data_IF_954279251892
#
_entry.id   IF_954279251892
#
_cell.length_a   1.000
_cell.length_b   1.000
_cell.length_c   1.000
_cell.angle_alpha   90.00
_cell.angle_beta   90.00
_cell.angle_gamma   90.00
#
_symmetry.space_group_name_H-M   'P 1'
#
loop_
_entity.id
_entity.type
_entity.pdbx_description
1 polymer ?
#
# COMPACT_ATOMS: atom_id res chain seq x y z
N UNK A 1 -42.69 19.39 -41.99
CA UNK A 1 -42.08 18.14 -41.10
C UNK A 1 -40.82 18.75 -40.56
N UNK A 2 -40.51 19.13 -39.43
CA UNK A 2 -39.34 19.82 -38.97
C UNK A 2 -39.09 19.08 -38.17
N UNK A 3 -37.23 18.66 -39.20
CA UNK A 3 -36.21 17.71 -37.65
C UNK A 3 -35.83 18.59 -36.97
N UNK A 4 -36.14 17.83 -35.76
CA UNK A 4 -35.84 18.13 -34.60
C UNK A 4 -34.20 17.87 -34.31
N UNK A 5 -32.96 18.71 -34.26
CA UNK A 5 -31.56 18.45 -34.41
C UNK A 5 -31.69 17.85 -32.83
N UNK A 6 -31.80 16.83 -32.46
CA UNK A 6 -31.16 16.21 -31.03
C UNK A 6 -29.47 16.24 -31.50
N UNK A 7 -29.08 16.99 -30.45
CA UNK A 7 -27.54 17.57 -30.60
C UNK A 7 -27.87 16.27 -29.39
N UNK A 8 -26.96 14.90 -29.64
CA UNK A 8 -26.34 14.48 -28.81
C UNK A 8 -25.57 14.99 -28.07
N UNK A 9 -25.55 15.07 -27.22
CA UNK A 9 -24.51 15.71 -26.33
C UNK A 9 -23.66 14.24 -25.61
N UNK A 10 -22.53 14.38 -26.10
CA UNK A 10 -21.30 13.67 -25.92
C UNK A 10 -21.44 13.57 -24.14
N UNK A 11 -21.58 12.66 -23.68
CA UNK A 11 -21.20 12.17 -22.01
C UNK A 11 -20.32 12.53 -21.66
N UNK A 12 -19.49 14.03 -21.13
CA UNK A 12 -18.75 14.27 -20.68
C UNK A 12 -18.34 13.12 -19.48
N UNK A 13 -16.89 12.39 -19.82
CA UNK A 13 -16.54 11.54 -18.59
C UNK A 13 -16.10 12.41 -17.62
N UNK A 14 -16.41 12.50 -16.38
CA UNK A 14 -15.92 13.07 -15.53
C UNK A 14 -14.47 13.29 -15.05
N UNK A 15 -13.61 14.29 -14.90
CA UNK A 15 -11.94 13.43 -14.81
C UNK A 15 -11.87 12.94 -13.49
N UNK A 16 -11.08 11.99 -13.74
CA UNK A 16 -10.39 11.01 -12.24
C UNK A 16 -9.95 11.62 -11.35
N UNK A 17 -10.96 11.59 -10.00
CA UNK A 17 -10.51 12.17 -8.65
C UNK A 17 -10.26 11.00 -8.12
N UNK A 18 -9.35 10.68 -7.47
CA UNK A 18 -8.59 9.85 -6.41
C UNK A 18 -8.81 10.35 -4.65
N UNK A 19 -8.82 10.05 -3.74
CA UNK A 19 -8.91 10.73 -2.83
C UNK A 19 -7.14 10.36 -2.08
N UNK A 20 -6.39 11.40 -2.00
CA UNK A 20 -5.30 11.38 -1.11
C UNK A 20 -4.80 10.13 0.05
N UNK A 21 -5.98 9.70 1.00
CA UNK A 21 -5.76 8.79 1.79
C UNK A 21 -5.66 7.16 0.81
N UNK A 22 -6.63 7.35 -0.41
CA UNK A 22 -6.46 6.11 -0.58
C UNK A 22 -5.49 5.47 -1.41
N UNK A 23 -4.76 6.95 -2.22
CA UNK A 23 -3.74 6.88 -3.14
C UNK A 23 -2.39 6.30 -2.57
N UNK A 24 -2.36 7.41 -1.07
CA UNK A 24 -1.31 6.64 0.40
C UNK A 24 -1.72 5.34 0.33
N UNK A 25 -2.85 4.54 0.58
CA UNK A 25 -2.82 3.79 0.89
C UNK A 25 -2.50 2.39 -0.09
N UNK A 26 -3.22 2.49 -1.41
CA UNK A 26 -2.43 2.01 -2.53
C UNK A 26 -0.87 1.60 -2.72
N UNK A 27 -0.34 3.11 -2.42
CA UNK A 27 1.08 3.62 -2.48
C UNK A 27 2.10 2.55 -1.76
N UNK A 28 1.30 2.25 -0.22
CA UNK A 28 1.63 1.62 1.09
C UNK A 28 1.77 -0.16 0.27
N UNK A 29 1.14 -0.86 -0.09
CA UNK A 29 0.81 -1.84 -0.20
C UNK A 29 1.76 -2.06 -1.30
N UNK A 30 1.80 -1.52 -2.27
CA UNK A 30 2.60 -1.52 -4.01
C UNK A 30 4.00 -1.60 -3.76
N UNK A 31 5.06 -0.11 -2.94
CA UNK A 31 5.95 -0.46 -2.07
C UNK A 31 6.67 -1.38 -0.94
N UNK A 32 5.65 -2.03 -0.66
CA UNK A 32 5.92 -3.12 0.12
C UNK A 32 6.01 -4.70 -0.59
N UNK A 33 4.91 -4.27 -1.68
CA UNK A 33 5.02 -5.73 -2.65
C UNK A 33 6.91 -5.72 -3.57
N UNK A 34 7.22 -4.70 -3.60
CA UNK A 34 7.90 -4.07 -4.48
C UNK A 34 9.23 -4.17 -3.32
N UNK A 35 9.74 -3.56 -2.72
CA UNK A 35 11.12 -3.18 -1.67
C UNK A 35 10.84 -4.40 -0.72
N UNK A 36 9.60 -4.55 -0.13
CA UNK A 36 9.96 -5.37 1.04
C UNK A 36 9.99 -6.95 1.03
N UNK A 37 9.78 -7.08 -0.41
CA UNK A 37 9.60 -8.55 -1.15
C UNK A 37 11.22 -8.67 -1.16
N UNK A 38 11.72 -7.40 -1.70
CA UNK A 38 13.19 -7.57 -2.11
C UNK A 38 14.34 -7.84 -0.89
N UNK A 39 13.71 -7.10 -0.04
CA UNK A 39 14.51 -6.72 1.63
C UNK A 39 14.35 -8.21 1.92
N UNK A 40 13.65 -8.92 1.77
CA UNK A 40 13.91 -10.48 2.00
C UNK A 40 14.25 -11.41 1.24
N UNK A 41 14.81 -10.68 -0.39
CA UNK A 41 15.09 -12.11 -0.80
C UNK A 41 13.96 -12.88 -1.51
N UNK A 42 12.69 -11.86 -1.52
CA UNK A 42 11.33 -13.24 -1.82
C UNK A 42 11.54 -12.80 -3.65
N UNK A 43 10.70 -13.57 -4.48
CA UNK A 43 10.63 -13.63 -5.33
C UNK A 43 10.10 -12.14 -6.18
N UNK A 44 10.48 -11.73 -7.25
CA UNK A 44 9.45 -10.67 -8.06
C UNK A 44 8.22 -11.35 -8.25
N UNK A 45 7.40 -10.10 -7.76
CA UNK A 45 5.37 -10.28 -8.44
C UNK A 45 5.13 -9.09 -9.70
N UNK A 46 4.25 -9.77 -10.47
CA UNK A 46 3.88 -8.71 -10.72
C UNK A 46 2.78 -8.30 -10.14
N UNK A 47 2.41 -6.63 -10.79
CA UNK A 47 0.98 -6.25 -9.84
C UNK A 47 0.71 -4.77 -10.63
N UNK A 48 -0.44 -4.29 -10.05
CA UNK A 48 -0.42 -2.82 -11.03
C UNK A 48 -1.37 -2.13 -10.36
N UNK A 49 -1.15 -1.40 -10.48
CA UNK A 49 -2.19 -0.06 -9.38
C UNK A 49 -3.45 0.54 -10.69
N UNK A 50 -4.42 0.06 -10.25
CA UNK A 50 -5.92 0.34 -10.80
C UNK A 50 -6.80 1.20 -10.54
N UNK A 51 -6.77 2.15 -11.41
CA UNK A 51 -7.94 3.18 -10.94
C UNK A 51 -9.19 3.21 -11.52
N UNK A 52 -10.45 2.78 -10.50
CA UNK A 52 -11.38 2.17 -11.15
C UNK A 52 -12.82 3.21 -10.34
N UNK A 53 -13.95 3.26 -11.04
CA UNK A 53 -15.02 3.82 -10.25
C UNK A 53 -15.57 2.56 -9.79
N UNK A 54 -16.09 2.82 -8.00
CA UNK A 54 -16.15 2.02 -7.52
C UNK A 54 -17.46 1.17 -7.33
N UNK A 55 -17.81 -0.08 -7.37
CA UNK A 55 -18.79 -0.76 -7.32
C UNK A 55 -19.93 -0.15 -6.91
N UNK A 56 -20.94 -0.24 -7.45
CA UNK A 56 -22.67 0.21 -7.05
C UNK A 56 -22.58 -0.83 -5.41
N UNK A 57 -22.50 -0.60 -4.47
CA UNK A 57 -23.34 -1.26 -3.40
C UNK A 57 -24.78 -0.91 -3.21
N UNK A 58 -25.29 -2.04 -3.28
CA UNK A 58 -26.83 -1.76 -3.25
C UNK A 58 -26.78 -1.95 -1.47
N UNK A 59 -27.48 -0.16 -1.25
CA UNK A 59 -27.62 -0.11 0.14
C UNK A 59 -29.16 -0.76 0.66
N UNK A 60 -29.00 -0.94 2.28
CA UNK A 60 -29.98 -1.78 2.82
C UNK A 60 -31.39 -1.40 2.98
N UNK A 61 -31.29 -0.29 1.88
CA UNK A 61 -33.45 0.71 1.93
C UNK A 61 -33.35 0.31 0.31
N UNK A 62 -32.51 -0.23 -0.68
CA UNK A 62 -32.81 -0.31 -2.07
C UNK A 62 -32.81 0.62 -2.77
N UNK A 63 -32.28 2.13 -2.52
CA UNK A 63 -31.88 3.28 -3.01
C UNK A 63 -30.04 3.19 -3.10
N UNK A 64 -29.75 2.67 -4.40
CA UNK A 64 -28.51 2.80 -5.03
C UNK A 64 -28.05 4.71 -4.63
N UNK A 65 -27.78 5.10 -3.82
CA UNK A 65 -26.64 6.11 -3.55
C UNK A 65 -25.56 6.07 -4.29
N UNK A 66 -25.56 6.75 -5.42
CA UNK A 66 -24.61 7.37 -6.13
C UNK A 66 -23.60 8.35 -5.30
N UNK A 67 -22.55 8.09 -4.90
CA UNK A 67 -21.56 9.35 -4.60
C UNK A 67 -20.94 9.74 -5.83
N UNK A 68 -21.31 10.73 -6.73
CA UNK A 68 -20.87 11.08 -7.92
C UNK A 68 -19.11 10.98 -8.00
N UNK A 69 -19.19 10.01 -9.09
CA UNK A 69 -17.19 10.45 -9.66
C UNK A 69 -16.13 9.96 -8.73
N UNK A 70 -16.41 9.69 -7.24
CA UNK A 70 -14.94 9.46 -6.62
C UNK A 70 -14.11 8.03 -7.29
N UNK A 71 -13.33 7.99 -7.91
CA UNK A 71 -12.43 6.87 -8.31
C UNK A 71 -11.76 6.06 -7.04
N UNK A 72 -11.20 4.85 -7.33
CA UNK A 72 -10.43 4.49 -6.23
C UNK A 72 -9.63 3.55 -6.83
N UNK A 73 -8.15 3.82 -6.40
CA UNK A 73 -7.10 2.91 -6.85
C UNK A 73 -7.19 1.84 -5.96
N UNK A 74 -6.54 0.76 -6.78
CA UNK A 74 -6.46 -0.99 -6.07
C UNK A 74 -5.22 -1.08 -6.64
N UNK A 75 -4.43 -1.72 -5.57
CA UNK A 75 -3.27 -2.90 -6.22
C UNK A 75 -4.09 -3.84 -6.73
N UNK A 76 -4.05 -4.61 -7.95
CA UNK A 76 -3.96 -5.49 -8.18
C UNK A 76 -2.28 -6.37 -8.50
N UNK A 77 -3.02 -8.15 -7.92
CA UNK A 77 -1.52 -8.90 -7.71
C UNK A 77 -0.92 -8.64 -6.55
N UNK A 78 0.48 -9.58 -6.86
CA UNK A 78 1.16 -8.65 -5.70
C UNK A 78 1.50 -9.70 -4.73
N UNK A 79 0.73 -10.63 -3.91
CA UNK A 79 0.66 -11.47 -3.24
C UNK A 79 1.49 -12.57 -3.86
N UNK A 80 1.91 -13.06 -2.75
CA UNK A 80 3.39 -14.56 -3.02
C UNK A 80 2.35 -15.85 -2.39
N UNK A 81 1.69 -15.64 -1.93
CA UNK A 81 -0.14 -17.16 -1.70
C UNK A 81 -0.83 -16.36 -1.99
N UNK A 82 -1.37 -16.67 -3.67
CA UNK A 82 -2.32 -15.98 -4.38
C UNK A 82 -3.95 -16.56 -3.88
N UNK A 83 -3.46 -17.82 -3.49
CA UNK A 83 -4.54 -18.73 -2.57
C UNK A 83 -4.20 -19.05 -1.72
N UNK A 84 -5.22 -18.68 -1.03
CA UNK A 84 -5.04 -19.67 0.87
C UNK A 84 -5.07 -20.61 0.51
N UNK A 85 -4.45 -21.97 1.29
CA UNK A 85 -4.62 -23.20 1.47
C UNK A 85 -5.53 -23.39 2.36
N UNK A 86 -5.87 -24.58 2.38
CA UNK A 86 -7.19 -25.52 4.01
C UNK A 86 -6.03 -24.96 4.89
N UNK A 87 -4.85 -25.73 4.96
CA UNK A 87 -3.83 -25.16 6.30
C UNK A 87 -2.74 -25.25 5.82
N UNK A 88 -2.12 -24.85 6.36
CA UNK A 88 -0.26 -24.36 6.24
C UNK A 88 0.33 -25.88 6.40
N UNK A 89 -0.21 -26.98 7.37
CA UNK A 89 0.10 -28.15 7.69
C UNK A 89 0.14 -29.14 6.08
N UNK A 90 -1.05 -29.01 5.55
CA UNK A 90 -1.40 -29.50 4.46
C UNK A 90 -0.88 -29.26 2.90
N UNK A 91 -0.22 -27.94 2.93
CA UNK A 91 0.35 -27.19 1.97
C UNK A 91 1.41 -27.85 2.17
N UNK A 92 2.38 -27.79 2.97
CA UNK A 92 3.14 -28.09 3.44
C UNK A 92 4.17 -29.18 3.20
N UNK A 93 3.15 -30.50 3.65
CA UNK A 93 3.43 -31.83 4.00
C UNK A 93 4.52 -32.48 3.23
N UNK A 94 4.90 -31.91 2.09
CA UNK A 94 5.69 -32.80 1.05
C UNK A 94 7.48 -31.92 0.81
N UNK A 95 7.08 -30.87 1.63
CA UNK A 95 7.96 -29.80 1.14
C UNK A 95 9.09 -30.25 2.32
N UNK A 96 10.37 -29.96 2.15
CA UNK A 96 11.76 -30.34 2.76
C UNK A 96 11.73 -28.76 3.88
N UNK A 97 12.31 -28.86 5.09
CA UNK A 97 12.51 -28.04 6.29
C UNK A 97 13.02 -26.47 5.33
N UNK A 98 13.34 -26.58 4.51
CA UNK A 98 13.87 -25.25 3.62
C UNK A 98 12.53 -24.85 3.18
N UNK A 99 12.55 -25.54 2.09
CA UNK A 99 11.29 -25.13 1.56
C UNK A 99 9.83 -24.85 2.30
N UNK A 100 9.85 -25.02 3.75
CA UNK A 100 8.84 -25.06 4.29
C UNK A 100 8.72 -23.38 5.06
N UNK A 101 10.18 -23.65 5.78
CA UNK A 101 10.62 -22.13 6.21
C UNK A 101 10.75 -20.97 5.03
N UNK A 102 10.95 -21.01 3.19
CA UNK A 102 10.57 -20.62 2.26
C UNK A 102 9.15 -19.83 2.64
N UNK A 103 7.92 -20.68 2.35
CA UNK A 103 6.81 -20.77 2.21
C UNK A 103 6.10 -19.80 3.61
N UNK A 104 6.65 -20.14 4.34
CA UNK A 104 6.51 -19.12 5.89
C UNK A 104 6.59 -18.15 5.15
N UNK A 105 7.82 -17.64 5.60
CA UNK A 105 8.66 -16.26 4.73
C UNK A 105 7.46 -15.97 3.71
N UNK A 106 6.95 -16.46 2.88
CA UNK A 106 6.32 -15.99 1.97
C UNK A 106 4.61 -15.41 2.68
N UNK A 107 4.07 -16.11 3.73
CA UNK A 107 2.92 -15.96 4.22
C UNK A 107 3.11 -14.57 5.02
N UNK A 108 4.33 -14.38 5.86
CA UNK A 108 4.72 -13.84 6.73
C UNK A 108 4.66 -12.61 5.98
N UNK A 109 5.32 -12.57 4.89
CA UNK A 109 5.95 -11.22 3.64
C UNK A 109 4.27 -10.59 3.63
N UNK A 110 3.58 -11.37 3.29
CA UNK A 110 2.12 -11.27 2.33
C UNK A 110 1.53 -10.64 3.94
N UNK A 111 1.14 -10.62 4.56
CA UNK A 111 0.99 -10.38 5.75
C UNK A 111 1.35 -8.73 6.37
N UNK A 112 2.56 -8.69 6.25
CA UNK A 112 3.30 -7.47 6.66
C UNK A 112 2.73 -6.54 5.44
N UNK A 113 2.58 -6.97 4.15
CA UNK A 113 2.47 -6.04 2.69
C UNK A 113 1.38 -5.31 3.15
N UNK A 114 0.46 -6.37 3.39
CA UNK A 114 -1.06 -6.07 3.17
C UNK A 114 -1.59 -5.07 4.78
N UNK A 115 -0.49 -5.17 5.55
CA UNK A 115 -0.80 -4.13 6.95
C UNK A 115 -0.12 -2.69 6.37
N UNK A 116 0.94 -2.86 5.37
CA UNK A 116 1.98 -1.42 5.25
C UNK A 116 1.13 -0.75 4.48
N UNK A 117 -0.86 -0.91 3.65
CA UNK A 117 -1.06 0.10 3.30
C UNK A 117 -2.10 0.88 3.97
N UNK A 118 -2.30 0.40 5.29
CA UNK A 118 -3.39 0.57 6.16
C UNK A 118 -2.88 1.68 6.80
N UNK A 119 -1.15 1.37 7.70
CA UNK A 119 -0.38 2.25 8.18
C UNK A 119 -0.17 3.07 7.66
N UNK A 120 0.03 2.80 5.68
CA UNK A 120 0.31 4.45 5.14
C UNK A 120 -0.65 5.33 5.11
N UNK A 121 -1.78 5.06 5.30
CA UNK A 121 -3.11 5.84 4.91
C UNK A 121 -2.96 6.35 6.43
N UNK A 122 -2.46 5.62 7.25
CA UNK A 122 -2.97 6.34 8.95
C UNK A 122 -1.64 6.93 9.15
N UNK A 123 -0.46 6.78 8.71
CA UNK A 123 0.87 7.60 8.54
C UNK A 123 0.70 9.02 8.14
N UNK A 124 0.11 8.89 7.15
CA UNK A 124 -0.41 10.04 6.21
C UNK A 124 -1.47 11.10 6.80
N UNK A 125 -2.64 10.33 7.58
CA UNK A 125 -3.66 11.50 8.02
C UNK A 125 -2.82 12.05 9.40
N UNK A 126 -2.14 11.04 10.20
CA UNK A 126 -1.46 12.07 11.42
C UNK A 126 -0.37 12.78 11.13
N UNK A 127 0.43 12.83 9.84
CA UNK A 127 1.14 13.78 9.43
C UNK A 127 0.41 14.85 8.84
N UNK A 128 -0.83 14.78 8.24
CA UNK A 128 -1.25 15.92 7.74
C UNK A 128 -1.70 16.86 8.62
N UNK A 129 -2.53 16.10 10.10
CA UNK A 129 -3.38 16.91 11.20
C UNK A 129 -2.01 17.07 12.29
N UNK A 130 -0.90 17.17 11.83
CA UNK A 130 0.01 17.99 12.82
C UNK A 130 0.46 16.50 13.88
N UNK A 131 -0.18 15.43 13.42
CA UNK A 131 -0.22 14.35 15.12
C UNK A 131 1.46 13.32 14.65
N UNK A 132 1.44 13.15 15.98
CA UNK A 132 2.37 11.82 15.84
C UNK A 132 1.79 10.76 15.58
N UNK A 133 2.64 9.93 14.62
CA UNK A 133 2.50 8.24 13.86
C UNK A 133 3.39 7.75 15.08
N UNK A 134 2.21 6.94 16.37
CA UNK A 134 2.70 5.94 17.01
C UNK A 134 1.75 4.67 17.00
N UNK A 135 2.42 3.67 17.20
CA UNK A 135 1.97 2.14 17.27
C UNK A 135 1.45 1.88 18.55
N UNK A 136 1.63 2.81 19.31
CA UNK A 136 0.49 2.55 20.41
C UNK A 136 -0.92 3.25 20.24
N UNK A 137 -0.65 3.87 19.40
CA UNK A 137 -2.03 5.15 18.89
C UNK A 137 -2.90 4.66 17.62
N UNK A 138 -2.37 3.78 16.50
CA UNK A 138 -2.51 3.23 15.69
C UNK A 138 -2.32 1.47 15.71
N UNK A 139 -3.29 1.18 16.90
CA UNK A 139 -3.01 -0.26 16.66
C UNK A 139 -3.71 -1.20 15.87
N UNK A 140 -3.81 -2.65 15.80
CA UNK A 140 -4.27 -3.32 14.83
C UNK A 140 -5.59 -3.29 14.29
N UNK A 141 -6.47 -3.42 15.26
CA UNK A 141 -8.16 -3.10 15.39
C UNK A 141 -8.31 -1.76 14.90
N UNK A 142 -7.82 -0.23 14.86
CA UNK A 142 -7.99 1.02 14.25
C UNK A 142 -7.34 1.54 12.71
N UNK A 143 -6.75 0.39 12.45
CA UNK A 143 -6.36 -0.40 10.92
C UNK A 143 -7.59 -0.04 9.77
N UNK A 144 -9.06 -0.39 10.37
CA UNK A 144 -9.98 -0.58 9.64
C UNK A 144 -10.72 0.63 9.47
N UNK A 145 -10.22 1.66 9.98
CA UNK A 145 -10.66 3.41 10.01
C UNK A 145 -9.27 3.89 8.46
N UNK A 146 -8.33 2.94 7.92
CA UNK A 146 -7.61 3.42 7.46
C UNK A 146 -7.51 2.71 6.06
N UNK A 147 -8.88 2.24 5.70
CA UNK A 147 -9.10 1.58 4.39
C UNK A 147 -8.50 0.23 4.66
N UNK A 148 -8.05 -0.11 6.07
CA UNK A 148 -7.74 -1.85 6.15
C UNK A 148 -8.86 -2.88 6.20
N UNK A 149 -9.90 -2.42 6.01
CA UNK A 149 -11.37 -3.98 6.14
C UNK A 149 -10.78 -4.66 5.29
N UNK A 150 -10.78 -4.93 4.49
CA UNK A 150 -10.72 -5.99 3.56
C UNK A 150 -9.51 -6.31 3.75
N UNK A 151 -8.45 -6.34 3.83
CA UNK A 151 -6.81 -6.42 4.20
C UNK A 151 -6.92 -6.96 5.75
N UNK A 152 -7.53 -6.98 6.48
CA UNK A 152 -7.64 -7.67 7.42
C UNK A 152 -8.41 -8.61 7.89
N UNK A 153 -9.06 -8.78 6.85
CA UNK A 153 -10.12 -10.22 6.50
C UNK A 153 -9.23 -10.95 5.99
N UNK A 154 -8.73 -10.69 4.83
CA UNK A 154 -7.42 -11.52 4.15
C UNK A 154 -6.43 -11.70 5.29
N UNK A 155 -5.60 -11.12 6.43
CA UNK A 155 -4.78 -11.22 7.36
C UNK A 155 -5.21 -12.05 8.40
N UNK A 156 -6.48 -12.45 8.91
CA UNK A 156 -7.38 -13.38 9.29
C UNK A 156 -7.29 -14.89 8.90
N UNK A 157 -7.48 -14.82 7.43
CA UNK A 157 -7.21 -15.92 7.19
C UNK A 157 -5.56 -16.59 7.05
N UNK A 158 -4.83 -15.82 6.61
CA UNK A 158 -3.45 -16.34 6.78
C UNK A 158 -3.35 -16.86 8.27
N UNK A 159 -3.67 -15.81 9.46
CA UNK A 159 -3.53 -16.43 10.53
C UNK A 159 -4.20 -17.54 10.82
N UNK A 160 -5.44 -17.77 10.74
CA UNK A 160 -6.02 -19.44 10.63
C UNK A 160 -5.49 -19.99 9.72
N UNK A 161 -4.84 -20.16 8.52
CA UNK A 161 -4.57 -21.03 7.85
C UNK A 161 -2.96 -21.62 8.58
N UNK A 162 -2.04 -20.51 8.82
CA UNK A 162 -0.52 -21.14 9.50
C UNK A 162 -0.69 -21.28 11.23
N UNK A 163 -1.48 -20.86 11.85
CA UNK A 163 -1.61 -21.83 13.38
C UNK A 163 -3.30 -21.75 13.73
N UNK A 164 -3.97 -22.43 13.15
CA UNK A 164 -5.38 -23.35 13.08
C UNK A 164 -5.32 -23.58 14.92
N UNK A 165 -6.40 -23.16 15.68
CA UNK A 165 -6.84 -23.17 16.79
C UNK A 165 -6.10 -22.40 18.01
N UNK A 166 -5.09 -21.57 17.89
CA UNK A 166 -4.18 -21.26 18.49
C UNK A 166 -4.33 -19.83 18.41
N UNK A 167 -5.41 -19.22 19.33
CA UNK A 167 -5.23 -17.50 19.23
C UNK A 167 -4.52 -16.83 19.59
N UNK A 168 -4.11 -17.00 20.84
CA UNK A 168 -2.71 -16.77 21.62
C UNK A 168 -1.89 -16.47 20.71
N UNK A 169 -1.24 -17.67 20.12
CA UNK A 169 -0.24 -17.95 19.39
C UNK A 169 -0.28 -16.80 18.03
N UNK A 170 -1.62 -16.75 17.48
CA UNK A 170 -2.11 -15.93 16.64
C UNK A 170 -2.11 -14.32 17.01
N UNK A 171 -2.58 -14.00 17.65
CA UNK A 171 -1.95 -12.62 18.01
C UNK A 171 -1.11 -12.12 18.54
N UNK A 172 -0.13 -13.61 18.87
CA UNK A 172 1.61 -13.04 18.79
C UNK A 172 2.07 -12.53 17.64
N UNK A 173 2.21 -13.82 17.00
CA UNK A 173 2.69 -13.91 15.36
C UNK A 173 2.17 -12.33 14.97
N UNK A 174 0.52 -11.90 14.58
CA UNK A 174 0.01 -10.58 14.22
C UNK A 174 0.68 -9.53 14.35
N UNK A 175 0.98 -9.39 16.58
CA UNK A 175 1.95 -8.08 16.69
C UNK A 175 2.94 -8.16 16.66
N UNK A 176 3.92 -9.24 15.68
CA UNK A 176 5.03 -9.13 15.34
C UNK A 176 5.08 -8.71 14.05
N UNK A 177 4.29 -9.30 13.44
CA UNK A 177 3.88 -8.90 11.70
C UNK A 177 3.76 -7.52 11.78
N UNK A 178 2.96 -7.11 12.40
CA UNK A 178 2.61 -5.62 12.47
C UNK A 178 3.66 -4.34 13.06
N UNK A 179 4.28 -5.01 13.77
CA UNK A 179 5.83 -4.14 14.51
C UNK A 179 6.22 -4.56 13.19
N UNK A 180 6.64 -5.19 12.48
CA UNK A 180 7.60 -5.21 11.28
C UNK A 180 6.92 -4.32 9.98
N UNK A 181 5.66 -4.61 10.17
CA UNK A 181 5.13 -3.39 9.11
C UNK A 181 5.41 -1.87 9.81
N UNK A 182 4.98 -1.73 10.50
CA UNK A 182 5.02 -0.18 11.62
C UNK A 182 6.53 0.02 11.31
N UNK A 183 7.73 -0.81 11.07
CA UNK A 183 9.31 -0.27 11.56
C UNK A 183 9.02 -0.15 9.75
N UNK A 184 9.01 -0.78 9.19
CA UNK A 184 8.70 -0.77 7.07
C UNK A 184 8.24 0.90 7.09
N UNK A 185 7.08 1.12 7.14
CA UNK A 185 7.14 2.46 6.89
C UNK A 185 7.84 3.82 7.98
N UNK A 186 8.67 3.19 9.21
CA UNK A 186 9.28 4.22 9.49
C UNK A 186 10.50 4.23 9.12
N UNK A 187 11.02 3.74 8.20
CA UNK A 187 11.95 3.24 7.42
C UNK A 187 11.83 4.94 6.33
N UNK A 188 12.53 6.01 6.58
CA UNK A 188 12.87 7.50 5.86
C UNK A 188 12.71 6.85 4.23
N UNK A 189 13.63 5.96 3.50
CA UNK A 189 13.79 5.49 2.26
C UNK A 189 12.60 4.76 1.97
N UNK A 190 11.81 4.45 2.68
CA UNK A 190 10.59 3.78 2.84
C UNK A 190 9.50 4.78 2.19
N UNK A 191 9.27 5.72 3.42
CA UNK A 191 8.12 6.47 3.31
C UNK A 191 8.66 7.16 2.25
N UNK A 192 9.64 7.90 1.93
CA UNK A 192 9.62 8.80 0.60
C UNK A 192 9.37 7.56 -0.47
N UNK A 193 9.49 6.65 -1.10
CA UNK A 193 9.22 6.22 -2.01
C UNK A 193 7.51 5.75 -2.09
N UNK A 194 6.93 5.58 -0.87
CA UNK A 194 5.15 5.57 -0.18
C UNK A 194 4.89 6.93 -1.00
N UNK A 195 5.24 8.06 -0.55
CA UNK A 195 5.17 9.35 -0.64
C UNK A 195 4.81 9.77 -2.26
N UNK A 196 6.17 9.38 -3.26
CA UNK A 196 6.60 9.63 -4.26
C UNK A 196 5.62 9.09 -5.35
N UNK A 197 5.50 7.90 -5.30
CA UNK A 197 4.02 7.05 -6.15
C UNK A 197 2.40 7.58 -5.01
N UNK A 198 2.11 7.91 -4.34
CA UNK A 198 1.02 8.33 -3.47
C UNK A 198 1.10 9.67 -4.44
N UNK A 199 1.76 10.78 -4.27
CA UNK A 199 1.77 11.74 -5.21
C UNK A 199 1.35 11.64 -6.72
N UNK A 200 2.38 10.17 -7.43
CA UNK A 200 1.74 10.02 -8.40
C UNK A 200 0.46 9.70 -9.07
N UNK A 201 -0.14 8.86 -8.39
CA UNK A 201 -1.53 8.21 -8.24
C UNK A 201 -2.64 9.70 -8.04
N UNK A 202 -2.35 10.03 -6.82
CA UNK A 202 -3.01 10.87 -6.73
C UNK A 202 -3.02 12.68 -8.02
N UNK A 203 -2.07 12.96 -8.35
CA UNK A 203 -1.59 13.85 -9.19
C UNK A 203 -2.11 13.66 -10.67
N UNK A 204 -1.93 12.25 -10.99
CA UNK A 204 -2.04 12.12 -12.66
C UNK A 204 -3.36 10.76 -13.08
N UNK A 205 -4.30 11.47 -13.79
CA UNK A 205 -5.34 11.09 -13.96
C UNK A 205 -5.26 9.44 -14.74
N UNK A 206 -4.65 8.76 -14.56
CA UNK A 206 -4.34 7.26 -15.26
C UNK A 206 -5.50 6.36 -14.75
N UNK A 207 -5.85 5.72 -15.63
CA UNK A 207 -6.78 4.31 -15.37
C UNK A 207 -5.53 3.30 -14.69
N UNK A 208 -4.55 2.83 -14.98
CA UNK A 208 -3.24 2.28 -14.50
C UNK A 208 -2.07 2.44 -14.61
N UNK A 209 -1.27 2.31 -13.59
CA UNK A 209 -0.23 2.55 -13.28
C UNK A 209 0.86 1.08 -12.94
N UNK A 210 1.26 0.74 -14.54
CA UNK A 210 1.95 -0.75 -14.57
C UNK A 210 2.70 -0.83 -13.45
N UNK A 211 3.18 -2.78 -13.54
CA UNK A 211 4.42 -2.68 -12.53
C UNK A 211 5.83 -2.20 -12.76
N UNK A 212 6.47 -2.14 -13.84
CA UNK A 212 7.08 -0.99 -14.41
C UNK A 212 7.61 0.58 -13.92
N UNK A 213 5.95 0.81 -14.27
CA UNK A 213 5.99 2.64 -13.60
C UNK A 213 6.17 2.98 -12.42
N UNK A 214 5.11 1.87 -11.70
CA UNK A 214 5.75 2.07 -10.13
C UNK A 214 6.89 1.82 -9.18
N UNK A 215 7.74 0.61 -10.18
CA UNK A 215 8.91 0.16 -9.77
C UNK A 215 10.14 1.41 -10.27
N UNK A 216 9.88 1.77 -11.36
CA UNK A 216 10.28 3.75 -11.77
C UNK A 216 9.92 4.48 -10.64
N UNK A 217 8.80 5.04 -10.31
CA UNK A 217 8.66 5.42 -8.93
C UNK A 217 9.00 5.65 -7.83
N UNK A 218 9.28 4.04 -7.88
CA UNK A 218 9.70 3.77 -6.06
C UNK A 218 11.31 4.07 -6.17
N UNK A 219 11.78 3.46 -7.28
CA UNK A 219 13.36 3.79 -7.03
C UNK A 219 14.09 5.31 -7.42
N UNK A 220 12.66 5.84 -7.98
CA UNK A 220 12.75 7.55 -8.07
C UNK A 220 13.15 8.26 -6.26
N UNK A 221 12.36 8.19 -5.78
CA UNK A 221 11.54 7.79 -4.39
C UNK A 221 12.84 7.54 -3.48
N UNK A 222 13.10 6.48 -3.80
CA UNK A 222 14.39 6.02 -3.00
C UNK A 222 15.53 6.01 -3.21
N UNK A 223 16.24 6.69 -4.15
CA UNK A 223 17.47 7.23 -4.70
C UNK A 223 17.58 8.66 -4.23
N UNK A 224 16.07 9.45 -4.28
CA UNK A 224 16.08 11.00 -3.95
C UNK A 224 17.12 11.28 -2.38
N UNK A 225 17.94 10.40 -1.40
CA UNK A 225 18.67 11.12 -0.68
C UNK A 225 20.11 11.16 -0.61
N UNK A 226 20.20 10.97 -2.07
CA UNK A 226 22.17 11.17 -2.41
C UNK A 226 22.19 12.66 -3.05
N UNK A 227 21.19 13.24 -3.37
CA UNK A 227 21.49 14.14 -3.99
C UNK A 227 21.52 15.78 -3.51
N UNK A 228 20.87 15.24 -2.34
CA UNK A 228 20.71 16.51 -1.20
C UNK A 228 21.87 16.84 -0.03
N UNK A 229 22.64 15.87 0.08
CA UNK A 229 23.77 15.97 0.86
C UNK A 229 25.18 16.15 0.56
N UNK A 230 25.11 16.76 -1.29
CA UNK A 230 26.04 17.45 -1.60
C UNK A 230 26.40 18.94 -2.02
N UNK A 231 24.64 19.43 -1.77
CA UNK A 231 24.76 20.78 -2.44
C UNK A 231 24.19 21.83 -1.09
N UNK A 232 25.49 21.44 -0.09
CA UNK A 232 25.42 22.32 0.69
C UNK A 232 27.20 22.44 1.75
N UNK A 233 28.10 23.18 0.35
CA UNK A 233 29.15 23.91 0.78
C UNK A 233 29.86 24.65 -0.21
N UNK A 234 28.99 25.81 0.10
CA UNK A 234 29.33 27.14 0.02
C UNK A 234 29.88 27.86 0.94
N UNK A 235 31.37 28.11 0.71
CA UNK A 235 31.86 29.24 0.78
C UNK A 235 31.73 29.95 2.18
N UNK A 236 32.66 29.68 3.21
CA UNK A 236 32.94 30.47 3.94
C UNK A 236 34.65 31.02 4.45
N UNK A 237 35.36 30.92 3.11
CA UNK A 237 36.96 31.42 3.39
C UNK A 237 36.84 32.97 3.59
N UNK A 238 36.52 33.88 4.96
CA UNK A 238 36.41 35.20 4.84
C UNK A 238 38.28 35.31 4.93
N UNK A 239 38.79 35.49 4.24
CA UNK A 239 40.36 36.19 4.88
C UNK A 239 40.51 37.08 6.01
N UNK A 240 41.82 36.58 6.83
CA UNK A 240 41.66 38.02 7.42
C UNK A 240 43.13 38.32 7.27
N UNK A 241 42.81 40.29 7.32
CA UNK A 241 44.45 40.72 6.83
C UNK A 241 44.94 40.80 8.18
N UNK A 242 46.32 40.78 7.74
CA UNK A 242 47.53 40.60 8.95
C UNK A 242 47.44 42.59 9.17
N UNK A 243 47.41 43.10 10.29
CA UNK A 243 48.34 43.84 11.20
C UNK A 243 48.34 43.49 12.56
#
# INVERSE_FOLDING_TARGET
MKINPNTLAIPTIPPIHIGRRNAYHQAGLAVAVYLGNQQKNLPALHFQVAVRLPELKVGMGGRLTRTPGRYAARLEGGRLIPYLPYSYESATRLLSPLEKRQCQCAFEADVVNLLVGSLAEAKYVALRDGEVFNANLVYLGALKFYGGDQELKIIDGYMACLLPDNQAEQRKKLAELFLAAYSFINDRQNWQAIKALAEAIYNDPKEVFTCEEVIALVELGHSSTHVVSQNFSFDNAVERPMH
#
